data_IF_584151439990
#
_entry.id   IF_584151439990
#
_cell.length_a   1.000
_cell.length_b   1.000
_cell.length_c   1.000
_cell.angle_alpha   90.00
_cell.angle_beta   90.00
_cell.angle_gamma   90.00
#
_symmetry.space_group_name_H-M   'P 1'
#
loop_
_entity.id
_entity.type
_entity.pdbx_description
1 polymer ?
#
# COMPACT_ATOMS: atom_id res chain seq x y z
N UNK A 1 -12.19 -13.68 -2.80
CA UNK A 1 -11.91 -12.53 -2.02
C UNK A 1 -12.48 -13.24 -0.59
N UNK A 2 -11.56 -12.95 0.30
CA UNK A 2 -11.97 -13.99 1.89
C UNK A 2 -11.81 -13.05 2.88
N UNK A 3 -11.72 -12.54 3.73
CA UNK A 3 -11.85 -11.96 4.88
C UNK A 3 -12.27 -12.27 6.33
N UNK A 4 -11.54 -11.90 7.43
CA UNK A 4 -11.78 -12.02 8.44
C UNK A 4 -11.71 -11.15 9.59
N UNK A 5 -12.68 -10.82 10.73
CA UNK A 5 -12.40 -10.01 11.86
C UNK A 5 -11.16 -9.36 11.76
N UNK A 6 -10.63 -8.04 11.91
CA UNK A 6 -9.53 -7.37 12.40
C UNK A 6 -8.26 -7.14 10.97
N UNK A 7 -9.47 -7.99 10.00
CA UNK A 7 -8.34 -7.70 8.72
C UNK A 7 -8.38 -6.22 7.93
N UNK A 8 -7.23 -6.13 7.23
CA UNK A 8 -7.74 -4.38 6.82
C UNK A 8 -7.59 -4.56 5.43
N UNK A 9 -8.73 -3.62 4.91
CA UNK A 9 -9.23 -3.35 3.41
C UNK A 9 -8.83 -1.91 2.97
N UNK A 10 -8.22 -2.15 2.18
CA UNK A 10 -8.22 -0.94 1.00
C UNK A 10 -9.12 -0.89 -0.15
N UNK A 11 -9.76 -0.13 0.02
CA UNK A 11 -10.47 0.23 -1.72
C UNK A 11 -9.64 1.06 -2.42
N UNK A 12 -8.80 0.87 -3.47
CA UNK A 12 -8.78 2.08 -4.60
C UNK A 12 -10.14 2.85 -5.24
N UNK A 13 -10.83 3.47 -5.22
CA UNK A 13 -11.85 4.08 -5.89
C UNK A 13 -11.96 3.51 -7.75
N UNK A 14 -12.79 3.62 -8.20
CA UNK A 14 -13.54 2.92 -9.34
C UNK A 14 -13.00 3.49 -10.87
N UNK A 15 -12.62 5.23 -10.10
CA UNK A 15 -12.10 5.81 -11.11
C UNK A 15 -10.24 6.51 -10.87
N UNK A 16 -10.04 6.63 -11.92
CA UNK A 16 -8.40 7.30 -11.87
C UNK A 16 -8.62 9.09 -11.28
N UNK A 17 -8.32 8.92 -9.58
CA UNK A 17 -8.21 10.16 -9.35
C UNK A 17 -9.27 10.28 -8.06
N UNK A 18 -10.31 8.18 -7.76
CA UNK A 18 -11.07 8.55 -6.50
C UNK A 18 -9.99 8.25 -5.43
N UNK A 19 -10.37 8.87 -4.16
CA UNK A 19 -9.76 8.55 -2.76
C UNK A 19 -9.69 6.99 -2.64
N UNK A 20 -8.40 6.51 -2.56
CA UNK A 20 -8.15 5.50 -1.34
C UNK A 20 -8.68 5.42 -0.41
N UNK A 21 -9.52 4.29 -0.26
CA UNK A 21 -10.42 4.48 1.33
C UNK A 21 -9.29 3.03 2.23
N UNK A 22 -8.69 3.21 3.61
CA UNK A 22 -8.70 2.10 4.13
C UNK A 22 -9.35 2.16 5.26
N UNK A 23 -9.73 0.80 5.85
CA UNK A 23 -10.53 0.74 7.40
C UNK A 23 -10.16 -1.06 7.45
N UNK A 24 -10.82 -0.91 8.62
CA UNK A 24 -11.02 -2.44 9.36
C UNK A 24 -12.14 -3.29 9.22
N UNK A 25 -12.05 -4.44 8.89
CA UNK A 25 -13.15 -5.40 9.07
C UNK A 25 -13.56 -5.51 9.99
N UNK A 26 -14.63 -5.25 10.56
CA UNK A 26 -15.14 -5.26 11.82
C UNK A 26 -15.92 -7.08 12.31
N UNK A 27 -16.48 -7.40 10.73
CA UNK A 27 -17.38 -8.27 10.62
C UNK A 27 -17.44 -8.84 8.95
N UNK A 28 -17.14 -10.48 9.29
CA UNK A 28 -17.62 -10.87 7.61
C UNK A 28 -18.69 -11.44 7.42
N UNK A 29 -19.07 -11.95 6.22
CA UNK A 29 -20.06 -13.17 5.89
C UNK A 29 -19.69 -14.39 6.40
N UNK A 30 -20.61 -15.22 5.74
CA UNK A 30 -20.22 -16.69 6.51
C UNK A 30 -19.28 -17.31 5.75
N UNK A 31 -18.00 -18.01 6.46
CA UNK A 31 -16.74 -18.39 5.94
C UNK A 31 -16.38 -17.23 5.35
N UNK A 32 -16.32 -16.57 5.54
CA UNK A 32 -15.39 -15.06 5.08
C UNK A 32 -15.40 -14.27 4.01
N UNK A 33 -16.66 -14.65 3.27
CA UNK A 33 -17.43 -14.50 2.20
C UNK A 33 -17.75 -12.67 2.73
N UNK A 34 -18.05 -11.84 1.62
CA UNK A 34 -19.02 -10.94 1.12
C UNK A 34 -19.97 -10.93 1.48
N UNK A 35 -20.61 -9.68 2.25
CA UNK A 35 -20.47 -8.19 2.61
C UNK A 35 -19.37 -8.59 3.48
N UNK A 36 -18.86 -7.42 3.87
CA UNK A 36 -17.70 -6.81 4.88
C UNK A 36 -17.84 -6.08 5.44
N UNK A 37 -18.59 -5.74 6.80
CA UNK A 37 -18.82 -4.21 7.73
C UNK A 37 -16.91 -3.95 8.20
N UNK A 38 -16.85 -2.80 7.79
CA UNK A 38 -15.70 -1.90 7.72
C UNK A 38 -16.09 -0.78 8.63
N UNK A 39 -14.83 -1.38 9.52
CA UNK A 39 -14.49 0.71 10.26
C UNK A 39 -13.61 1.42 9.56
N UNK A 40 -13.62 2.51 8.90
CA UNK A 40 -13.16 3.31 8.30
C UNK A 40 -11.76 4.34 8.76
N UNK A 41 -11.11 4.61 8.28
CA UNK A 41 -9.96 5.60 9.05
C UNK A 41 -10.77 6.98 9.47
N UNK A 42 -11.70 7.21 8.81
CA UNK A 42 -12.61 8.24 9.18
C UNK A 42 -13.28 7.96 10.40
N UNK A 43 -13.12 7.33 10.73
CA UNK A 43 -14.14 6.93 11.64
C UNK A 43 -15.66 5.94 11.64
N UNK A 44 -16.08 6.46 10.75
CA UNK A 44 -17.47 5.92 9.68
C UNK A 44 -17.22 4.21 9.51
N UNK A 45 -18.33 3.60 10.39
CA UNK A 45 -18.65 2.56 9.68
C UNK A 45 -19.71 2.06 8.91
N UNK A 46 -19.20 0.98 7.18
CA UNK A 46 -20.20 1.25 6.80
C UNK A 46 -19.74 -0.76 5.79
N UNK A 47 -21.04 -0.86 5.18
CA UNK A 47 -21.17 -2.49 4.84
C UNK A 47 -20.27 -2.28 3.11
N UNK A 48 -19.31 -3.05 2.85
CA UNK A 48 -19.29 -3.39 1.07
C UNK A 48 -19.50 -4.78 0.75
N UNK A 49 -19.53 -4.86 -0.93
CA UNK A 49 -19.11 -5.38 -1.69
C UNK A 49 -18.00 -5.42 -2.43
N UNK A 50 -16.64 -5.76 -2.08
CA UNK A 50 -15.87 -5.67 -2.81
C UNK A 50 -15.96 -6.06 -4.47
N UNK A 51 -15.68 -5.21 -5.32
CA UNK A 51 -15.65 -5.21 -6.60
C UNK A 51 -14.40 -6.02 -7.16
N UNK A 52 -14.49 -6.50 -8.26
CA UNK A 52 -12.37 -6.90 -8.85
C UNK A 52 -11.42 -5.70 -9.45
N UNK A 53 -11.01 -5.57 -7.71
CA UNK A 53 -9.93 -4.78 -7.72
C UNK A 53 -9.72 -4.15 -6.18
N UNK A 54 -11.01 -4.29 -4.90
CA UNK A 54 -10.91 -4.44 -3.81
C UNK A 54 -9.61 -5.05 -3.37
N UNK A 55 -8.35 -4.31 -2.51
CA UNK A 55 -7.32 -5.47 -1.97
C UNK A 55 -7.72 -5.17 -0.81
N UNK A 56 -7.45 -6.48 -0.02
CA UNK A 56 -7.57 -7.24 1.59
C UNK A 56 -6.38 -7.53 1.96
N UNK A 57 -5.66 -6.73 2.92
CA UNK A 57 -4.92 -7.15 3.68
C UNK A 57 -5.01 -7.88 4.89
N UNK A 58 -5.01 -9.08 4.77
CA UNK A 58 -4.75 -10.41 6.18
C UNK A 58 -3.86 -10.02 6.68
N UNK A 59 -4.06 -9.23 7.83
CA UNK A 59 -2.75 -9.05 9.08
C UNK A 59 -3.45 -10.96 9.57
N UNK A 60 -2.11 -11.96 9.48
CA UNK A 60 -2.77 -12.77 10.13
C UNK A 60 -2.28 -12.81 11.17
N UNK A 61 -3.70 -12.58 12.59
CA UNK A 61 -2.77 -12.53 13.73
C UNK A 61 -1.56 -13.06 14.33
N UNK A 62 -1.31 -12.46 15.05
CA UNK A 62 -0.40 -13.28 15.86
C UNK A 62 -0.25 -14.81 16.25
N UNK A 63 -0.01 -15.60 15.58
CA UNK A 63 0.11 -16.95 15.55
C UNK A 63 0.75 -18.03 14.62
N UNK A 64 1.69 -18.06 13.79
CA UNK A 64 2.48 -19.38 13.85
C UNK A 64 4.30 -19.56 12.95
N UNK A 65 4.46 -18.76 14.03
CA UNK A 65 6.26 -18.50 13.99
C UNK A 65 6.83 -18.86 15.16
N UNK A 66 7.08 -20.15 15.50
CA UNK A 66 7.16 -20.05 17.26
C UNK A 66 8.01 -19.25 17.93
N UNK A 67 8.04 -19.53 19.20
CA UNK A 67 8.92 -19.11 20.29
C UNK A 67 10.39 -18.49 19.95
N UNK A 68 10.31 -17.38 19.95
CA UNK A 68 11.41 -16.62 20.14
C UNK A 68 11.23 -15.55 21.30
N UNK A 69 11.69 -15.72 22.67
CA UNK A 69 11.24 -15.22 23.72
C UNK A 69 12.12 -14.13 23.57
N UNK A 70 11.65 -13.02 23.51
CA UNK A 70 12.53 -11.76 23.14
C UNK A 70 13.12 -11.37 24.25
N UNK A 71 14.24 -11.45 23.71
CA UNK A 71 15.62 -11.08 23.81
C UNK A 71 16.08 -9.60 23.50
N UNK A 72 15.75 -8.52 23.97
CA UNK A 72 15.69 -7.37 23.18
C UNK A 72 17.25 -7.20 22.57
N UNK A 73 18.31 -7.24 22.90
CA UNK A 73 19.52 -8.18 22.74
C UNK A 73 19.70 -8.46 21.15
N UNK A 74 18.59 -9.27 20.69
CA UNK A 74 19.10 -9.56 19.01
C UNK A 74 17.39 -8.79 18.10
N UNK A 75 17.12 -7.45 18.08
CA UNK A 75 16.15 -6.77 17.79
C UNK A 75 14.86 -7.02 17.32
N UNK A 76 13.97 -5.94 17.04
CA UNK A 76 12.65 -6.48 16.55
C UNK A 76 12.34 -6.02 14.95
N UNK A 77 11.81 -7.71 14.70
CA UNK A 77 11.93 -7.61 13.29
C UNK A 77 10.16 -6.77 12.73
N UNK A 78 10.41 -6.25 11.74
CA UNK A 78 8.95 -5.42 11.10
C UNK A 78 9.00 -6.10 9.53
N UNK A 79 7.95 -6.10 9.64
CA UNK A 79 7.83 -6.77 7.57
C UNK A 79 6.71 -5.52 7.17
N UNK A 80 6.90 -4.77 6.15
CA UNK A 80 6.36 -3.88 5.49
C UNK A 80 6.23 -4.76 4.06
N UNK A 81 5.04 -4.75 3.19
CA UNK A 81 4.42 -4.89 1.93
C UNK A 81 4.38 -3.93 0.65
N UNK A 82 4.74 -3.55 0.14
CA UNK A 82 4.46 -3.29 -1.06
C UNK A 82 3.35 -3.54 -2.14
N UNK A 83 2.52 -3.30 -2.43
CA UNK A 83 1.75 -3.33 -3.59
C UNK A 83 1.67 -2.52 -5.09
N UNK A 84 1.59 -3.82 -6.09
CA UNK A 84 1.91 -2.79 -7.47
C UNK A 84 0.59 -2.78 -8.02
N UNK A 85 0.01 -2.00 -8.76
CA UNK A 85 -0.87 -1.91 -9.66
C UNK A 85 -0.72 -1.53 -11.13
N UNK A 86 -0.62 -2.29 -12.04
CA UNK A 86 -0.66 -1.70 -13.50
C UNK A 86 -1.93 -1.68 -14.17
N UNK A 87 -2.00 -0.36 -14.96
CA UNK A 87 -2.62 -0.20 -15.97
C UNK A 87 -2.14 0.14 -17.22
N UNK A 88 -2.62 -0.70 -18.15
CA UNK A 88 -2.01 -0.08 -20.06
C UNK A 88 -3.18 -0.16 -20.34
N UNK A 89 -2.54 1.02 -21.16
CA UNK A 89 -3.39 1.61 -22.35
C UNK A 89 -3.09 1.95 -23.70
N UNK A 90 -3.10 0.98 -24.71
CA UNK A 90 -2.23 1.33 -26.26
C UNK A 90 -0.70 1.50 -25.56
N UNK A 91 -0.02 2.42 -25.69
CA UNK A 91 1.39 2.67 -25.95
C UNK A 91 1.87 3.36 -23.91
N UNK A 92 0.75 3.52 -23.39
CA UNK A 92 0.93 3.70 -21.89
C UNK A 92 0.68 3.02 -21.27
N UNK A 93 1.63 2.75 -19.60
CA UNK A 93 1.45 2.26 -19.11
C UNK A 93 1.18 2.81 -17.65
N UNK A 94 1.03 2.71 -16.78
CA UNK A 94 0.78 3.59 -15.40
C UNK A 94 1.06 2.23 -14.18
N UNK A 95 1.89 2.69 -13.65
CA UNK A 95 1.90 1.46 -11.98
C UNK A 95 1.57 2.59 -10.80
N UNK A 96 0.78 1.69 -10.42
CA UNK A 96 0.22 2.88 -8.40
C UNK A 96 0.80 1.61 -7.78
N UNK A 97 1.48 2.57 -6.67
CA UNK A 97 2.28 1.40 -5.47
C UNK A 97 1.58 1.99 -4.29
N UNK A 98 1.08 0.98 -3.53
CA UNK A 98 0.84 1.19 -2.28
C UNK A 98 1.66 0.31 -0.72
N UNK A 99 2.59 1.53 -0.45
CA UNK A 99 2.72 0.36 0.88
C UNK A 99 2.16 0.50 2.14
N UNK A 100 1.63 -0.93 3.02
CA UNK A 100 1.58 -0.88 3.76
C UNK A 100 2.38 -1.45 5.11
N UNK A 101 2.45 -0.47 6.05
CA UNK A 101 3.76 -0.21 7.04
C UNK A 101 2.50 -0.59 8.36
N UNK A 102 2.52 -0.61 9.32
CA UNK A 102 2.18 -0.68 11.02
C UNK A 102 1.97 1.34 11.37
N UNK A 103 2.00 2.13 10.20
CA UNK A 103 2.20 3.48 10.37
C UNK A 103 0.70 4.08 10.02
N UNK A 104 0.40 4.69 10.38
CA UNK A 104 -0.73 5.45 10.17
C UNK A 104 -1.52 6.15 9.29
N UNK A 105 -0.38 5.65 8.51
CA UNK A 105 -0.82 6.73 7.08
C UNK A 105 -0.40 5.97 5.91
N UNK A 106 -1.42 5.52 5.24
CA UNK A 106 -0.92 4.61 4.10
C UNK A 106 0.04 5.57 2.87
N UNK A 107 1.07 5.08 2.50
CA UNK A 107 1.93 5.94 1.27
C UNK A 107 1.47 5.37 0.07
N UNK A 108 1.10 6.03 -0.72
CA UNK A 108 1.18 5.87 -2.11
C UNK A 108 1.90 6.47 -3.63
N UNK A 109 2.38 5.67 -4.31
CA UNK A 109 2.74 6.51 -5.43
C UNK A 109 2.45 5.63 -6.91
N UNK A 110 3.23 6.71 -8.16
CA UNK A 110 2.60 6.73 -9.47
C UNK A 110 3.69 6.69 -10.38
N UNK A 111 3.86 5.51 -10.73
CA UNK A 111 4.72 5.72 -12.11
C UNK A 111 4.11 5.53 -13.69
N UNK A 112 4.79 6.00 -14.56
CA UNK A 112 3.98 5.93 -15.94
C UNK A 112 5.19 5.65 -17.10
N UNK A 113 4.80 5.03 -18.04
CA UNK A 113 5.97 4.73 -18.99
C UNK A 113 5.00 4.97 -20.42
N UNK A 114 5.75 5.34 -21.73
CA UNK A 114 5.31 5.87 -22.93
C UNK A 114 5.95 4.94 -23.59
N UNK A 115 5.68 4.04 -24.82
CA UNK A 115 6.60 3.60 -25.68
C UNK A 115 6.25 4.19 -27.00
N UNK A 116 7.44 4.50 -27.31
CA UNK A 116 7.74 5.38 -28.94
C UNK A 116 7.05 4.27 -30.26
N UNK A 117 6.63 4.99 -31.03
CA UNK A 117 5.99 4.54 -32.12
C UNK A 117 6.43 4.16 -32.83
N UNK A 118 7.96 4.33 -33.00
CA UNK A 118 9.15 3.35 -33.36
C UNK A 118 10.01 2.50 -32.78
N UNK A 119 9.71 1.56 -31.61
CA UNK A 119 9.54 0.65 -30.94
C UNK A 119 8.79 -0.32 -30.71
N UNK A 120 9.15 -1.89 -30.62
CA UNK A 120 8.45 -2.97 -30.73
C UNK A 120 7.01 -3.36 -30.24
N UNK A 121 6.09 -3.55 -29.84
CA UNK A 121 5.32 -3.95 -28.37
C UNK A 121 5.08 -4.75 -27.96
N UNK A 122 6.31 -3.89 -26.97
CA UNK A 122 6.96 -5.06 -25.82
C UNK A 122 5.95 -4.21 -24.38
N UNK A 123 4.92 -4.68 -24.14
CA UNK A 123 4.29 -4.70 -22.69
C UNK A 123 5.35 -4.72 -21.28
N UNK A 124 6.17 -5.85 -21.82
CA UNK A 124 6.52 -5.74 -20.05
C UNK A 124 7.59 -4.73 -20.02
N UNK A 125 8.30 -4.19 -20.78
CA UNK A 125 9.18 -3.11 -20.63
C UNK A 125 8.66 -1.66 -20.02
N UNK A 126 7.08 -1.16 -20.76
CA UNK A 126 6.62 -0.11 -20.36
C UNK A 126 6.12 -0.81 -18.82
N UNK A 127 5.88 -1.78 -18.42
CA UNK A 127 5.70 -2.33 -16.64
C UNK A 127 6.67 -1.92 -16.23
N UNK A 128 8.01 -2.36 -16.52
CA UNK A 128 8.78 -2.67 -15.48
C UNK A 128 9.53 -1.35 -15.50
N UNK A 129 9.35 -0.12 -16.56
CA UNK A 129 9.83 0.94 -16.38
C UNK A 129 8.96 2.18 -15.15
N UNK A 130 7.21 1.66 -15.62
CA UNK A 130 6.56 2.24 -14.62
C UNK A 130 6.31 2.12 -13.34
N UNK A 131 6.58 0.93 -13.54
CA UNK A 131 6.70 0.36 -11.32
C UNK A 131 8.12 0.66 -11.05
N UNK A 132 9.41 0.88 -12.13
CA UNK A 132 10.77 1.48 -11.10
C UNK A 132 10.35 2.86 -10.77
N UNK A 133 9.62 3.99 -11.83
CA UNK A 133 9.51 5.17 -11.14
C UNK A 133 8.48 5.25 -10.46
N UNK A 134 7.45 4.44 -10.17
CA UNK A 134 6.46 4.20 -8.54
C UNK A 134 7.11 4.34 -7.80
N UNK A 135 8.29 3.34 -7.17
CA UNK A 135 8.56 2.66 -6.63
C UNK A 135 10.26 3.80 -5.94
N UNK A 136 10.39 4.64 -7.31
CA UNK A 136 11.50 5.61 -6.73
C UNK A 136 10.84 7.14 -6.28
N UNK A 137 9.16 7.03 -6.58
CA UNK A 137 8.69 8.65 -5.83
C UNK A 137 8.14 7.81 -4.76
N UNK A 138 7.82 6.60 -4.49
CA UNK A 138 7.57 5.91 -3.27
C UNK A 138 8.67 6.14 -2.16
N UNK A 139 10.08 5.83 -2.89
CA UNK A 139 11.74 6.36 -1.53
C UNK A 139 11.22 7.46 -1.56
N UNK A 140 11.40 8.20 -1.98
CA UNK A 140 11.44 10.02 -2.22
C UNK A 140 10.18 10.51 -0.58
N UNK A 141 9.01 9.76 -0.94
CA UNK A 141 8.12 10.32 -0.31
C UNK A 141 8.43 9.66 1.18
N UNK A 142 8.50 8.57 1.36
CA UNK A 142 9.13 7.52 2.59
C UNK A 142 10.57 9.25 3.50
N UNK A 143 11.46 9.30 2.68
CA UNK A 143 12.45 10.33 3.33
C UNK A 143 11.59 11.50 3.50
N UNK A 144 10.81 12.05 2.33
CA UNK A 144 10.22 13.28 2.85
C UNK A 144 9.47 12.89 4.35
N UNK A 145 8.60 12.08 4.74
CA UNK A 145 7.90 11.99 5.85
C UNK A 145 8.90 11.82 7.31
N UNK A 146 9.78 10.85 6.94
CA UNK A 146 10.96 11.09 8.27
C UNK A 146 11.65 12.39 8.08
N UNK A 147 11.83 13.00 7.20
CA UNK A 147 12.37 14.51 7.17
C UNK A 147 11.54 15.29 8.25
N UNK A 148 10.08 14.98 7.94
CA UNK A 148 8.67 15.82 8.89
C UNK A 148 8.41 15.04 9.95
N UNK A 149 8.74 13.59 10.09
CA UNK A 149 8.58 13.29 11.63
C UNK A 149 9.90 13.85 12.23
N UNK A 150 11.57 13.82 11.78
CA UNK A 150 12.46 14.05 12.94
C UNK A 150 12.38 15.63 13.22
N UNK A 151 11.87 16.17 12.24
CA UNK A 151 11.44 18.06 12.45
C UNK A 151 10.59 17.50 13.96
N UNK A 152 9.62 17.30 13.91
CA UNK A 152 8.69 17.20 14.49
C UNK A 152 8.82 16.66 15.80
N UNK A 153 9.79 15.69 16.35
CA UNK A 153 10.51 15.22 17.04
C UNK A 153 11.52 15.98 17.77
N UNK A 154 12.55 16.43 16.96
CA UNK A 154 13.48 17.28 17.52
C UNK A 154 13.92 18.86 17.56
N UNK A 155 12.65 19.28 16.95
CA UNK A 155 12.57 20.89 16.74
C UNK A 155 13.99 21.47 15.36
N UNK A 156 14.36 20.65 15.02
CA UNK A 156 15.20 21.39 14.17
C UNK A 156 14.61 22.10 12.61
N UNK A 157 15.17 23.00 12.31
CA UNK A 157 14.31 23.61 11.34
C UNK A 157 14.65 23.40 9.82
N UNK A 158 15.72 22.58 9.25
CA UNK A 158 16.25 21.66 8.68
C UNK A 158 16.84 20.77 8.55
N UNK A 159 15.75 19.67 7.96
CA UNK A 159 16.40 18.25 8.08
C UNK A 159 16.76 17.26 6.22
N UNK A 160 17.17 17.33 6.26
CA UNK A 160 17.38 16.60 5.12
C UNK A 160 17.92 14.87 4.94
N UNK A 161 17.50 14.18 4.92
CA UNK A 161 17.57 12.72 4.37
C UNK A 161 18.26 12.26 3.27
N UNK A 162 18.95 11.59 2.98
CA UNK A 162 19.60 11.12 1.11
C UNK A 162 19.49 9.58 1.68
N UNK A 163 18.74 8.96 -0.06
CA UNK A 163 19.36 8.04 0.00
C UNK A 163 20.58 7.68 -0.18
N UNK A 164 20.90 6.62 0.06
CA UNK A 164 22.43 5.91 -0.32
C UNK A 164 23.05 5.51 -1.40
#
# INVERSE_FOLDING_TARGET
MRASTGDHIVLAGERVDSPVRGGEVVSAGPGGDPPYTVRWDDGRTSTIYPAAGAVLKVVEGEERHADVVARPELGTMRQWTVRVTLFERGDDTTATVAMLADSPEALTARGTSHRSAADPPDAHIGDEVAVARALHHLADRILGTVEEDITSATGAEEVHVRSR
#
